data_IF_777967441042
#
_entry.id   IF_777967441042
#
_cell.length_a   1.000
_cell.length_b   1.000
_cell.length_c   1.000
_cell.angle_alpha   90.00
_cell.angle_beta   90.00
_cell.angle_gamma   90.00
#
_symmetry.space_group_name_H-M   'P 1'
#
loop_
_entity.id
_entity.type
_entity.pdbx_description
1 polymer ?
#
# COMPACT_ATOMS: atom_id res chain seq x y z
N UNK A 1 9.27 -0.91 13.11
CA UNK A 1 8.54 -2.06 11.73
C UNK A 1 7.34 -1.59 11.46
N UNK A 2 7.23 -1.69 10.08
CA UNK A 2 5.89 -1.02 9.47
C UNK A 2 4.82 -1.56 9.97
N UNK A 3 3.77 -1.28 10.35
CA UNK A 3 2.47 -1.68 10.42
C UNK A 3 1.48 -2.17 9.49
N UNK A 4 0.72 -3.55 9.76
CA UNK A 4 -0.36 -4.02 8.63
C UNK A 4 -1.62 -2.99 9.26
N UNK A 5 -2.66 -2.90 8.09
CA UNK A 5 -3.50 -2.20 7.77
C UNK A 5 -4.56 -3.27 8.71
N UNK A 6 -5.38 -2.64 9.95
CA UNK A 6 -5.96 -3.30 11.32
C UNK A 6 -7.02 -2.57 11.02
N UNK A 7 -8.21 -2.83 11.67
CA UNK A 7 -9.45 -2.78 11.85
C UNK A 7 -9.96 -1.03 12.69
N UNK A 8 -9.15 -1.36 13.17
CA UNK A 8 -8.44 0.15 14.84
C UNK A 8 -7.28 0.73 13.90
N UNK A 9 -6.71 1.01 12.61
CA UNK A 9 -5.56 1.87 11.76
C UNK A 9 -6.40 3.00 12.29
N UNK A 10 -5.58 4.05 12.48
CA UNK A 10 -6.13 5.25 12.36
C UNK A 10 -5.84 5.55 10.75
N UNK A 11 -7.24 6.72 10.54
CA UNK A 11 -6.97 7.36 9.61
C UNK A 11 -5.99 8.50 9.30
N UNK A 12 -5.40 8.96 10.31
CA UNK A 12 -4.15 10.23 10.34
C UNK A 12 -3.10 9.08 9.82
N UNK A 13 -2.79 8.20 10.42
CA UNK A 13 -1.31 7.09 10.12
C UNK A 13 -1.69 6.65 8.67
N UNK A 14 -2.69 6.53 8.26
CA UNK A 14 -3.01 6.42 6.35
C UNK A 14 -2.64 7.84 5.83
N UNK A 15 -2.49 8.72 6.49
CA UNK A 15 -2.63 10.29 5.59
C UNK A 15 -0.94 10.31 4.85
N UNK A 16 -0.94 10.25 3.51
CA UNK A 16 0.64 9.96 2.88
C UNK A 16 1.23 8.68 3.09
N UNK A 17 0.71 8.10 3.66
CA UNK A 17 1.37 6.70 4.04
C UNK A 17 1.66 6.14 2.38
N UNK A 18 2.77 5.19 2.50
CA UNK A 18 2.87 4.06 1.16
C UNK A 18 2.52 2.83 1.69
N UNK A 19 2.20 1.54 1.12
CA UNK A 19 1.60 0.96 0.98
C UNK A 19 1.80 -0.35 -0.05
N UNK A 20 1.69 -1.56 0.91
CA UNK A 20 2.42 -2.57 -0.31
C UNK A 20 0.88 -3.66 0.10
N UNK A 21 0.44 -4.20 -0.88
CA UNK A 21 -0.46 -5.24 -0.77
C UNK A 21 0.31 -6.73 -1.17
N UNK A 22 0.03 -8.03 -0.58
CA UNK A 22 0.09 -9.24 -0.94
C UNK A 22 -0.85 -10.29 -0.53
N UNK A 23 -1.56 -10.65 -1.30
CA UNK A 23 -3.01 -11.22 -1.11
C UNK A 23 -4.03 -10.21 -0.26
N UNK A 24 -4.40 -10.80 0.80
CA UNK A 24 -5.02 -9.92 1.92
C UNK A 24 -4.68 -8.67 2.46
N UNK A 25 -3.24 -9.14 2.61
CA UNK A 25 -2.78 -7.99 3.75
C UNK A 25 -2.04 -6.38 2.98
N UNK A 26 -2.55 -5.66 3.81
CA UNK A 26 -1.88 -4.76 3.02
C UNK A 26 -1.01 -4.27 4.26
N UNK A 27 0.54 -3.63 4.12
CA UNK A 27 0.73 -3.23 5.09
C UNK A 27 1.53 -1.84 4.93
N UNK A 28 1.71 -0.84 5.60
CA UNK A 28 1.74 0.43 5.26
C UNK A 28 2.94 1.51 5.96
N UNK A 29 3.62 2.18 5.63
CA UNK A 29 4.42 2.62 6.42
C UNK A 29 4.70 4.70 5.76
N UNK A 30 5.82 4.92 6.65
CA UNK A 30 6.53 6.97 6.33
C UNK A 30 6.49 6.91 4.91
N UNK A 31 5.87 7.62 4.15
CA UNK A 31 6.19 8.13 2.74
C UNK A 31 7.54 7.93 2.70
N UNK A 32 8.68 8.06 3.20
CA UNK A 32 10.33 7.96 3.27
C UNK A 32 10.53 6.57 2.98
N UNK A 33 10.01 5.99 3.43
CA UNK A 33 10.31 4.56 3.58
C UNK A 33 9.92 3.62 1.88
N UNK A 34 11.07 2.49 1.65
CA UNK A 34 10.56 2.37 0.51
C UNK A 34 9.43 1.39 0.05
N UNK A 35 8.30 0.93 -0.32
CA UNK A 35 7.78 -0.18 -0.71
C UNK A 35 8.51 -1.29 -0.64
N UNK A 36 9.64 -1.74 -0.99
CA UNK A 36 10.60 -2.56 -1.02
C UNK A 36 10.78 -2.92 0.37
N UNK A 37 11.10 -1.87 0.72
CA UNK A 37 11.27 -2.11 2.81
C UNK A 37 10.13 -2.53 3.40
N UNK A 38 9.17 -2.18 2.58
CA UNK A 38 8.17 -2.22 3.45
C UNK A 38 7.29 -3.79 3.12
N UNK A 39 7.56 -4.20 1.97
CA UNK A 39 7.67 -5.52 1.84
C UNK A 39 8.11 -6.53 2.19
N UNK A 40 9.72 -6.36 2.48
CA UNK A 40 10.80 -7.17 3.11
C UNK A 40 10.45 -7.12 4.55
N UNK A 41 10.30 -6.40 5.05
CA UNK A 41 9.54 -6.18 6.69
C UNK A 41 8.66 -7.17 7.42
N UNK A 42 8.02 -7.30 6.23
CA UNK A 42 6.43 -8.64 6.77
C UNK A 42 7.20 -9.59 5.53
N UNK A 43 8.16 -9.88 5.04
CA UNK A 43 7.97 -11.02 4.22
C UNK A 43 6.95 -11.42 2.69
N UNK A 44 6.34 -10.05 2.58
CA UNK A 44 5.68 -9.93 1.48
C UNK A 44 6.32 -9.91 -0.32
N UNK A 45 5.36 -10.31 -0.99
CA UNK A 45 5.95 -10.28 -2.43
C UNK A 45 7.54 -10.95 -2.40
N UNK A 46 7.57 -11.78 -3.97
CA UNK A 46 8.75 -12.15 -4.39
C UNK A 46 9.79 -11.01 -4.64
N UNK A 47 11.20 -11.51 -3.65
CA UNK A 47 12.12 -10.83 -4.63
C UNK A 47 12.85 -11.05 -6.21
N UNK A 48 12.64 -10.15 -6.70
CA UNK A 48 13.17 -10.39 -7.97
C UNK A 48 14.02 -9.62 -8.08
N UNK A 49 15.09 -10.28 -8.27
CA UNK A 49 16.96 -9.55 -8.77
C UNK A 49 16.75 -9.35 -10.67
N UNK A 50 16.57 -8.05 -10.95
CA UNK A 50 16.56 -7.86 -12.04
C UNK A 50 18.30 -7.79 -12.07
N UNK A 51 18.95 -8.40 -13.31
CA UNK A 51 19.92 -9.01 -13.19
C UNK A 51 20.86 -7.11 -13.57
N UNK A 52 21.44 -6.48 -13.03
CA UNK A 52 21.97 -5.50 -13.58
C UNK A 52 21.73 -4.42 -12.55
N UNK A 53 20.51 -4.47 -11.62
CA UNK A 53 19.89 -3.07 -11.05
C UNK A 53 20.96 -3.67 -9.36
N UNK A 54 21.37 -2.25 -8.75
CA UNK A 54 21.48 -2.40 -7.25
C UNK A 54 20.35 -2.25 -6.34
N UNK A 55 19.19 -2.12 -6.65
CA UNK A 55 17.71 -2.10 -5.64
C UNK A 55 17.42 -3.45 -6.08
N UNK A 56 16.97 -4.42 -5.08
CA UNK A 56 16.21 -5.57 -5.02
C UNK A 56 14.90 -5.02 -4.86
N UNK A 57 14.07 -5.70 -6.34
CA UNK A 57 12.64 -4.66 -6.37
C UNK A 57 11.99 -6.07 -5.78
N UNK A 58 10.28 -5.89 -5.75
CA UNK A 58 9.75 -7.08 -5.18
C UNK A 58 8.16 -7.52 -5.52
N UNK A 59 8.10 -8.44 -6.46
CA UNK A 59 7.22 -9.10 -7.42
C UNK A 59 5.57 -8.58 -6.33
N UNK A 60 4.46 -7.62 -6.20
CA UNK A 60 3.80 -7.75 -5.35
C UNK A 60 2.00 -7.93 -5.89
N UNK A 61 1.27 -7.89 -5.35
CA UNK A 61 -0.35 -7.54 -5.55
C UNK A 61 -0.58 -6.07 -6.18
N UNK A 62 -0.27 -5.20 -4.99
CA UNK A 62 -0.70 -4.07 -5.45
C UNK A 62 1.01 -3.33 -4.71
N UNK A 63 1.55 -1.68 -4.81
CA UNK A 63 1.85 -0.76 -4.05
C UNK A 63 1.81 0.32 -4.10
N UNK A 64 1.81 1.46 -3.45
CA UNK A 64 1.72 2.97 -4.19
C UNK A 64 1.28 3.40 -2.42
N UNK A 65 0.76 4.33 -2.41
CA UNK A 65 0.15 5.60 -1.77
C UNK A 65 -1.15 5.78 -1.14
N UNK A 66 -1.35 6.24 0.51
CA UNK A 66 -2.75 6.49 0.45
C UNK A 66 -2.58 8.44 1.06
N UNK A 67 -4.03 9.02 0.14
CA UNK A 67 -3.95 10.21 -0.24
C UNK A 67 -5.59 10.62 0.64
N UNK A 68 -5.48 11.80 1.63
CA UNK A 68 -7.07 12.10 2.38
C UNK A 68 -7.75 12.55 1.20
N UNK A 69 -9.16 12.28 1.05
CA UNK A 69 -10.16 12.84 -0.14
C UNK A 69 -10.19 14.58 0.06
N UNK A 70 -9.88 14.55 1.20
CA UNK A 70 -10.20 16.55 1.51
C UNK A 70 -8.44 17.22 2.64
N UNK A 71 -7.53 17.73 1.84
CA UNK A 71 -6.54 18.50 2.30
C UNK A 71 -7.15 19.29 3.60
N UNK A 72 -5.96 18.72 4.70
CA UNK A 72 -5.76 19.42 5.79
C UNK A 72 -7.17 18.28 6.62
N UNK A 73 -8.57 17.29 6.27
CA UNK A 73 -8.92 17.12 7.62
C UNK A 73 -8.54 15.58 7.47
N UNK A 74 -8.15 15.29 9.34
CA UNK A 74 -8.31 14.10 9.88
C UNK A 74 -9.32 13.10 9.70
N UNK A 75 -9.90 13.56 9.29
CA UNK A 75 -11.46 12.64 9.48
C UNK A 75 -11.65 12.23 7.77
N UNK A 76 -11.53 12.66 7.03
CA UNK A 76 -11.85 12.39 5.72
C UNK A 76 -10.92 10.98 5.08
N UNK A 77 -11.79 10.72 4.28
CA UNK A 77 -11.64 9.23 3.50
C UNK A 77 -10.06 9.16 3.36
N UNK A 78 -9.56 7.84 3.17
CA UNK A 78 -8.47 7.45 2.36
C UNK A 78 -8.79 6.77 1.04
N UNK A 79 -8.20 7.53 -0.02
CA UNK A 79 -8.10 6.90 -1.45
C UNK A 79 -6.53 6.30 -1.54
N UNK A 80 -6.36 5.09 -2.42
CA UNK A 80 -5.39 4.81 -2.69
C UNK A 80 -4.68 5.20 -3.85
N UNK A 81 -3.52 5.36 -4.24
CA UNK A 81 -3.23 6.69 -5.47
C UNK A 81 -1.84 5.58 -5.66
N UNK A 82 -1.92 6.15 -6.72
CA UNK A 82 -0.17 6.32 -7.16
C UNK A 82 0.66 4.95 -7.35
N UNK A 83 2.03 4.44 -7.98
CA UNK A 83 2.29 3.41 -7.95
C UNK A 83 3.70 3.35 -7.32
N UNK A 84 4.18 2.17 -6.92
CA UNK A 84 5.56 1.49 -6.73
C UNK A 84 7.01 1.99 -7.91
N UNK A 85 7.86 2.41 -7.49
CA UNK A 85 8.89 2.16 -8.42
C UNK A 85 10.20 1.00 -7.78
N UNK A 86 9.64 0.75 -6.64
CA UNK A 86 10.63 -0.34 -6.30
C UNK A 86 9.66 -1.81 -6.23
N UNK A 87 8.67 -1.70 -6.47
CA UNK A 87 7.14 -2.70 -6.55
C UNK A 87 7.34 -3.22 -8.29
N UNK A 88 7.37 -4.19 -8.27
CA UNK A 88 6.47 -4.97 -9.73
C UNK A 88 5.25 -5.39 -9.14
N UNK A 89 4.05 -5.17 -10.31
CA UNK A 89 3.02 -5.77 -9.75
C UNK A 89 2.68 -7.32 -10.60
N UNK A 90 1.67 -8.16 -9.90
CA UNK A 90 1.84 -9.20 -10.61
C UNK A 90 1.26 -9.47 -11.83
N UNK A 91 0.33 -8.28 -11.93
CA UNK A 91 -1.17 -8.21 -12.75
C UNK A 91 -1.32 -7.06 -13.23
N UNK A 92 -2.59 -6.49 -14.04
CA UNK A 92 -2.99 -5.08 -14.51
C UNK A 92 -3.05 -3.89 -13.04
N UNK A 93 -2.76 -3.00 -13.40
CA UNK A 93 -2.53 -1.54 -12.14
C UNK A 93 -3.61 -1.90 -11.50
N UNK A 94 -4.70 -1.35 -13.03
CA UNK A 94 -6.47 -0.97 -12.36
C UNK A 94 -7.04 -2.14 -11.85
N UNK A 95 -6.89 -3.28 -11.91
CA UNK A 95 -7.43 -4.75 -11.09
C UNK A 95 -6.56 -4.53 -9.47
N UNK A 96 -5.55 -4.59 -9.68
CA UNK A 96 -4.80 -4.23 -8.70
C UNK A 96 -4.96 -3.59 -7.32
N UNK A 97 -5.51 -2.19 -7.90
CA UNK A 97 -5.95 -0.68 -7.39
C UNK A 97 -7.23 -1.22 -6.45
N UNK A 98 -8.53 -1.90 -7.47
CA UNK A 98 -9.78 -2.35 -7.28
C UNK A 98 -9.73 -3.11 -6.09
N UNK A 99 -8.83 -3.94 -5.97
CA UNK A 99 -8.61 -5.09 -4.91
C UNK A 99 -8.20 -4.54 -3.78
N UNK A 100 -7.13 -3.72 -3.96
CA UNK A 100 -6.86 -3.54 -2.50
C UNK A 100 -7.43 -2.10 -2.04
N UNK A 101 -8.48 -1.17 -2.55
CA UNK A 101 -9.45 -0.50 -2.37
C UNK A 101 -10.37 -1.41 -1.42
N UNK A 102 -11.34 -2.59 -2.03
CA UNK A 102 -12.29 -3.27 -1.48
C UNK A 102 -11.70 -3.97 -0.03
N UNK A 103 -10.18 -4.68 -0.26
CA UNK A 103 -9.63 -5.43 0.69
C UNK A 103 -9.59 -4.16 2.05
N UNK A 104 -9.17 -2.85 1.74
CA UNK A 104 -9.16 -2.04 2.53
C UNK A 104 -10.84 -1.68 3.49
N UNK A 105 -11.45 -1.17 2.43
CA UNK A 105 -12.90 -0.89 2.83
C UNK A 105 -13.41 -2.54 3.77
N UNK A 106 -13.00 -3.51 3.12
CA UNK A 106 -13.42 -4.90 4.32
C UNK A 106 -13.09 -4.45 5.55
N UNK A 107 -11.70 -4.24 5.85
CA UNK A 107 -10.51 -4.24 6.92
C UNK A 107 -11.24 -2.89 7.71
N UNK A 108 -10.94 -1.91 7.03
CA UNK A 108 -11.53 -0.44 7.54
C UNK A 108 -12.68 0.12 8.16
N UNK A 109 -13.61 -0.43 6.58
CA UNK A 109 -14.99 0.27 6.88
C UNK A 109 -15.12 0.92 5.18
N UNK A 110 -16.28 1.18 4.82
CA UNK A 110 -16.78 1.30 3.30
C UNK A 110 -16.74 3.36 3.50
N UNK A 111 -16.83 3.83 4.82
CA UNK A 111 -16.94 5.31 4.87
C UNK A 111 -15.55 5.92 5.34
N UNK A 112 -15.06 5.04 5.38
CA UNK A 112 -12.82 5.27 5.82
C UNK A 112 -11.98 5.13 4.19
N UNK A 113 -12.68 4.47 3.45
CA UNK A 113 -11.90 4.47 1.98
C UNK A 113 -12.62 5.03 1.22
N UNK A 114 -12.03 5.35 0.33
CA UNK A 114 -12.52 5.64 -1.19
C UNK A 114 -11.95 5.35 -2.58
N UNK A 115 -12.44 5.07 -3.22
CA UNK A 115 -12.39 4.93 -4.89
C UNK A 115 -11.51 5.53 -5.29
#
# INVERSE_FOLDING_TARGET
>A
MSPFLESETSLKELRYAKFVRDGGTIAYDDPVIGHDIIAKNHGLGEPINPSGYTMQKRLVDDAGSTEPLRFGDNTSPVRFVNFSTTCKLRGNKEDARKLTTQTAKEILGNDKVAD
#
